data_IF_499422072246
#
_entry.id   IF_499422072246
#
_cell.length_a   1.000
_cell.length_b   1.000
_cell.length_c   1.000
_cell.angle_alpha   90.00
_cell.angle_beta   90.00
_cell.angle_gamma   90.00
#
_symmetry.space_group_name_H-M   'P 1'
#
loop_
_entity.id
_entity.type
_entity.pdbx_description
1 polymer ?
#
# COMPACT_ATOMS: atom_id res chain seq x y z
N UNK A 1 14.55 42.98 -48.95
CA UNK A 1 14.04 41.67 -48.23
C UNK A 1 14.83 41.43 -46.61
N UNK A 2 14.29 41.15 -45.90
CA UNK A 2 15.35 40.77 -44.41
C UNK A 2 14.36 39.63 -44.32
N UNK A 3 15.35 38.97 -44.24
CA UNK A 3 15.14 37.45 -43.71
C UNK A 3 15.11 37.07 -42.06
N UNK A 4 13.74 37.18 -41.81
CA UNK A 4 13.87 37.12 -39.65
C UNK A 4 14.33 35.45 -39.62
N UNK A 5 15.24 35.43 -38.59
CA UNK A 5 15.84 34.34 -38.10
C UNK A 5 14.76 33.49 -37.58
N UNK A 6 14.32 32.78 -37.48
CA UNK A 6 13.65 31.98 -36.42
C UNK A 6 14.13 31.66 -35.01
N UNK A 7 13.17 32.18 -33.92
CA UNK A 7 13.70 32.15 -32.29
C UNK A 7 13.88 30.64 -32.12
N UNK A 8 14.82 30.69 -31.41
CA UNK A 8 15.47 29.18 -30.83
C UNK A 8 15.54 29.10 -29.36
N UNK A 9 14.63 29.79 -28.61
CA UNK A 9 14.21 29.93 -27.39
C UNK A 9 12.92 29.18 -26.61
N UNK A 10 12.29 28.47 -27.75
CA UNK A 10 10.60 27.83 -27.33
C UNK A 10 10.97 26.40 -26.74
N UNK A 11 12.21 25.81 -26.88
CA UNK A 11 12.74 24.42 -26.56
C UNK A 11 13.31 24.31 -25.54
N UNK A 12 13.69 25.28 -24.64
CA UNK A 12 14.40 25.30 -23.56
C UNK A 12 13.02 24.94 -22.52
N UNK A 13 11.78 25.88 -22.39
CA UNK A 13 10.88 26.17 -21.71
C UNK A 13 9.62 25.13 -21.41
N UNK A 14 9.58 24.10 -22.62
CA UNK A 14 9.12 23.27 -23.07
C UNK A 14 9.63 21.71 -22.89
N UNK A 15 11.07 21.53 -22.13
CA UNK A 15 11.73 21.05 -21.46
C UNK A 15 11.18 20.79 -19.70
N UNK A 16 11.20 22.03 -19.43
CA UNK A 16 11.32 22.30 -18.08
C UNK A 16 9.69 22.51 -17.52
N UNK A 17 8.51 22.57 -18.47
CA UNK A 17 7.05 21.86 -18.31
C UNK A 17 6.82 20.66 -17.77
N UNK A 18 7.73 19.59 -17.53
CA UNK A 18 6.88 18.27 -17.42
C UNK A 18 6.45 18.61 -15.90
N UNK A 19 5.91 18.86 -15.76
CA UNK A 19 4.90 18.25 -15.12
C UNK A 19 4.98 17.65 -13.51
N UNK A 20 4.96 18.55 -12.48
CA UNK A 20 4.74 18.52 -11.09
C UNK A 20 4.01 17.13 -10.46
N UNK A 21 2.85 17.06 -11.28
CA UNK A 21 1.64 16.37 -11.68
C UNK A 21 2.09 14.35 -12.01
N UNK A 22 3.81 14.55 -12.86
CA UNK A 22 4.55 13.36 -12.99
C UNK A 22 5.03 12.58 -12.15
N UNK A 23 5.32 13.51 -11.31
CA UNK A 23 6.01 13.19 -10.00
C UNK A 23 5.42 12.65 -8.71
N UNK A 24 4.14 13.50 -8.83
CA UNK A 24 2.98 12.84 -7.89
C UNK A 24 2.38 11.46 -8.09
N UNK A 25 2.30 11.14 -8.84
CA UNK A 25 1.12 9.94 -9.63
C UNK A 25 2.43 8.75 -9.54
N UNK A 26 3.92 8.41 -9.05
CA UNK A 26 4.69 7.54 -8.87
C UNK A 26 4.58 7.13 -7.33
N UNK A 27 4.22 7.56 -6.93
CA UNK A 27 4.34 7.69 -5.35
C UNK A 27 3.26 7.25 -4.89
N UNK A 28 2.15 6.29 -4.93
CA UNK A 28 1.26 5.69 -4.28
C UNK A 28 1.09 4.41 -3.96
N UNK A 29 0.20 4.26 -2.62
CA UNK A 29 0.50 2.59 -1.68
C UNK A 29 -0.70 2.83 -1.13
N UNK A 30 -1.09 1.71 -0.54
CA UNK A 30 -2.43 1.03 0.15
C UNK A 30 -2.39 0.61 1.19
N UNK A 31 -1.33 1.04 2.62
CA UNK A 31 -1.08 -0.02 3.74
C UNK A 31 -2.00 -0.49 4.64
N UNK A 32 -3.12 0.84 4.55
CA UNK A 32 -3.90 0.63 5.69
C UNK A 32 -4.52 -0.28 5.79
N UNK A 33 -5.37 -0.43 4.57
CA UNK A 33 -6.24 -1.64 3.60
C UNK A 33 -5.36 -3.03 4.16
N UNK A 34 -4.47 -3.11 3.76
CA UNK A 34 -3.55 -4.50 3.78
C UNK A 34 -3.41 -4.46 5.53
N UNK A 35 -2.94 -4.05 6.09
CA UNK A 35 -2.78 -3.75 7.74
C UNK A 35 -4.52 -4.39 7.81
N UNK A 36 -5.39 -3.65 7.65
CA UNK A 36 -6.82 -4.47 7.94
C UNK A 36 -7.01 -5.94 7.71
N UNK A 37 -7.01 -6.34 6.70
CA UNK A 37 -7.22 -7.52 5.92
C UNK A 37 -6.32 -8.44 6.25
N UNK A 38 -4.83 -8.54 6.63
CA UNK A 38 -4.28 -8.85 7.02
C UNK A 38 -4.29 -9.46 8.49
N UNK A 39 -4.85 -8.44 9.67
CA UNK A 39 -5.44 -8.51 10.99
C UNK A 39 -6.74 -9.34 11.25
N UNK A 40 -7.77 -8.99 10.37
CA UNK A 40 -8.41 -10.46 9.96
C UNK A 40 -7.98 -11.27 9.59
N UNK A 41 -7.56 -11.79 8.65
CA UNK A 41 -7.16 -12.96 8.26
C UNK A 41 -5.91 -13.90 9.51
N UNK A 42 -5.47 -13.08 9.51
CA UNK A 42 -4.75 -13.25 11.67
C UNK A 42 -5.38 -13.80 12.56
N UNK A 43 -6.72 -13.07 13.03
CA UNK A 43 -7.47 -13.13 13.76
C UNK A 43 -7.93 -15.00 13.19
N UNK A 44 -8.26 -15.17 11.83
CA UNK A 44 -8.97 -16.46 11.45
C UNK A 44 -7.80 -17.73 11.84
N UNK A 45 -7.11 -17.43 11.55
CA UNK A 45 -5.54 -18.38 11.39
C UNK A 45 -5.07 -18.42 13.08
N UNK A 46 -5.26 -18.35 13.91
CA UNK A 46 -4.93 -17.97 15.57
C UNK A 46 -3.79 -18.31 15.58
N UNK A 47 -2.98 -18.82 14.91
CA UNK A 47 -1.26 -18.75 15.36
C UNK A 47 -0.44 -17.69 14.43
N UNK A 48 0.57 -17.55 14.99
CA UNK A 48 1.21 -16.39 14.93
C UNK A 48 1.92 -16.13 14.35
N UNK A 49 3.05 -17.15 13.39
CA UNK A 49 3.50 -17.21 12.12
C UNK A 49 2.75 -17.67 11.09
N UNK A 50 1.54 -18.72 11.38
CA UNK A 50 1.34 -18.47 10.31
C UNK A 50 0.01 -17.15 9.86
N UNK A 51 -0.49 -16.65 10.93
CA UNK A 51 -0.94 -15.12 10.71
C UNK A 51 0.06 -14.44 9.88
N UNK A 52 1.26 -14.41 10.09
CA UNK A 52 2.48 -13.57 9.21
C UNK A 52 2.66 -13.80 8.13
N UNK A 53 2.93 -14.99 8.27
CA UNK A 53 2.39 -15.24 6.41
C UNK A 53 1.88 -15.31 5.55
N UNK A 54 0.28 -15.47 6.25
CA UNK A 54 -1.10 -15.07 5.56
C UNK A 54 -1.13 -13.35 5.40
N UNK A 55 -0.52 -13.27 5.93
CA UNK A 55 -0.61 -11.40 5.52
C UNK A 55 0.22 -11.33 4.62
N UNK A 56 1.49 -11.83 4.41
CA UNK A 56 2.13 -11.03 3.15
C UNK A 56 1.33 -11.82 1.97
N UNK A 57 1.03 -12.99 1.68
CA UNK A 57 0.02 -13.59 1.22
C UNK A 57 -1.56 -13.01 0.62
N UNK A 58 -2.07 -12.19 1.22
CA UNK A 58 -2.96 -11.16 1.44
C UNK A 58 -2.37 -10.78 0.64
N UNK A 59 -1.65 -9.56 1.44
CA UNK A 59 -0.81 -8.38 0.71
C UNK A 59 -1.09 -8.47 -0.82
N UNK A 60 0.07 -9.63 -1.50
CA UNK A 60 0.05 -10.08 -3.20
C UNK A 60 -1.30 -9.99 -3.84
N UNK A 61 -2.19 -10.83 -2.96
CA UNK A 61 -3.57 -11.04 -3.39
C UNK A 61 -4.47 -9.62 -3.57
N UNK A 62 -4.53 -8.54 -2.65
CA UNK A 62 -5.19 -7.06 -2.66
C UNK A 62 -3.95 -6.65 -3.94
N UNK A 63 -2.84 -7.10 -4.28
CA UNK A 63 -2.10 -5.77 -5.01
C UNK A 63 -2.88 -6.36 -6.27
N UNK A 64 -3.27 -7.62 -6.88
CA UNK A 64 -3.33 -8.08 -7.97
C UNK A 64 -4.81 -7.34 -8.16
N UNK A 65 -5.69 -7.20 -7.31
CA UNK A 65 -7.29 -6.97 -7.55
C UNK A 65 -6.96 -5.52 -7.45
N UNK A 66 -8.03 -4.85 -8.20
CA UNK A 66 -8.39 -3.55 -8.78
C UNK A 66 -8.60 -2.77 -7.50
N UNK A 67 -7.75 -1.82 -7.30
CA UNK A 67 -7.75 -0.94 -6.34
C UNK A 67 -7.26 0.70 -6.49
N UNK A 68 -7.35 1.52 -5.63
CA UNK A 68 -6.99 3.06 -5.84
C UNK A 68 -5.89 2.67 -4.84
N UNK A 69 -4.46 3.15 -5.22
CA UNK A 69 -3.55 3.36 -4.47
C UNK A 69 -3.65 5.19 -3.58
N UNK A 70 -2.97 5.37 -3.02
CA UNK A 70 -2.92 6.67 -1.91
C UNK A 70 -1.55 7.57 -1.35
N UNK A 71 -1.51 8.85 -1.67
CA UNK A 71 -0.12 9.60 -1.37
C UNK A 71 0.69 8.95 0.01
N UNK A 72 1.73 8.40 0.34
CA UNK A 72 2.18 8.41 1.35
C UNK A 72 2.05 9.21 2.64
N UNK A 73 1.46 10.04 2.01
CA UNK A 73 1.57 11.31 3.32
C UNK A 73 0.31 11.00 4.19
N UNK A 74 -0.48 10.31 3.28
CA UNK A 74 -1.95 10.56 3.47
C UNK A 74 -2.24 8.98 4.40
N UNK A 75 -1.58 8.01 3.38
CA UNK A 75 -1.02 6.35 4.33
C UNK A 75 -0.92 6.27 5.81
N UNK A 76 0.73 7.13 5.24
CA UNK A 76 0.94 6.75 6.77
C UNK A 76 0.75 6.94 7.88
N UNK A 77 -0.08 7.49 8.39
CA UNK A 77 -1.02 8.37 9.72
C UNK A 77 -1.81 7.29 9.64
N UNK A 78 -2.61 6.77 8.93
CA UNK A 78 -3.95 5.89 8.53
C UNK A 78 -2.77 4.07 9.05
N UNK A 79 -1.59 4.23 8.48
CA UNK A 79 -1.35 2.95 8.69
C UNK A 79 -1.00 2.79 10.21
N UNK A 80 -0.36 3.84 10.48
CA UNK A 80 0.30 4.27 12.32
C UNK A 80 -0.51 3.59 12.67
N UNK A 81 -1.98 4.75 12.70
CA UNK A 81 -3.56 4.49 13.62
C UNK A 81 -4.03 2.86 13.81
N UNK A 82 -3.81 2.35 12.46
CA UNK A 82 -4.46 1.20 12.39
C UNK A 82 -3.66 0.04 13.14
N UNK A 83 -2.41 0.25 12.63
CA UNK A 83 -1.61 -0.74 13.60
C UNK A 83 -1.76 -0.40 15.16
N UNK A 84 -1.54 0.81 15.51
CA UNK A 84 -1.86 1.38 17.08
C UNK A 84 -3.26 0.65 17.46
N UNK A 85 -4.33 1.00 16.64
CA UNK A 85 -6.03 0.23 16.88
C UNK A 85 -5.56 -1.12 17.50
N UNK A 86 -5.09 -1.67 16.56
CA UNK A 86 -4.81 -2.93 16.33
C UNK A 86 -4.38 -4.06 17.56
N UNK A 87 -3.14 -3.35 17.58
CA UNK A 87 -1.91 -3.46 18.44
C UNK A 87 -2.34 -3.46 19.91
N UNK A 88 -3.05 -2.38 20.36
CA UNK A 88 -3.95 -1.52 21.69
C UNK A 88 -4.46 -3.07 22.06
N UNK A 89 -5.58 -3.38 21.02
CA UNK A 89 -7.18 -3.62 21.04
C UNK A 89 -6.42 -5.43 21.02
N UNK A 90 -5.44 -5.70 20.59
CA UNK A 90 -5.35 -7.69 20.49
C UNK A 90 -3.90 -7.85 20.99
N UNK A 91 -3.01 -6.60 21.67
CA UNK A 91 -2.01 -6.88 21.97
C UNK A 91 -0.64 -7.17 20.49
N UNK A 92 0.23 -6.92 21.16
CA UNK A 92 1.24 -6.40 19.81
C UNK A 92 1.99 -8.39 19.90
N UNK A 93 1.77 -9.04 20.86
CA UNK A 93 2.05 -10.67 20.17
C UNK A 93 0.91 -11.48 19.78
N UNK A 94 -0.42 -11.06 19.41
CA UNK A 94 -1.70 -11.36 18.63
C UNK A 94 -1.52 -12.06 17.44
N UNK A 95 -1.90 -12.97 17.12
CA UNK A 95 -1.91 -13.08 15.54
C UNK A 95 -2.14 -12.06 14.19
N UNK A 96 -3.63 -11.46 15.11
CA UNK A 96 -4.25 -10.59 14.73
C UNK A 96 -2.93 -9.45 14.10
N UNK A 97 -2.17 -9.07 15.28
CA UNK A 97 -1.16 -8.19 14.83
C UNK A 97 -0.04 -8.15 13.84
N UNK A 98 0.31 -9.76 14.14
CA UNK A 98 0.98 -10.43 13.39
C UNK A 98 0.95 -10.80 11.91
N UNK A 99 -0.68 -10.87 11.77
CA UNK A 99 -1.18 -11.01 9.91
C UNK A 99 -1.09 -9.38 9.96
N UNK A 100 -1.45 -8.45 10.33
CA UNK A 100 -0.99 -7.12 10.05
C UNK A 100 0.36 -6.60 9.53
N UNK A 101 1.12 -7.08 10.25
CA UNK A 101 2.66 -6.35 10.34
C UNK A 101 3.46 -7.53 9.12
N UNK A 102 2.25 -8.79 8.57
CA UNK A 102 2.92 -9.54 7.44
C UNK A 102 2.33 -9.10 5.99
N UNK A 103 1.08 -8.50 6.33
CA UNK A 103 0.13 -7.72 5.10
C UNK A 103 0.90 -6.45 4.54
N UNK A 104 1.77 -5.91 5.50
CA UNK A 104 2.62 -4.52 5.28
C UNK A 104 4.13 -4.57 5.21
N UNK A 105 4.71 -5.94 5.43
CA UNK A 105 6.23 -6.26 5.24
C UNK A 105 6.21 -6.15 3.75
N UNK A 106 5.81 -6.20 3.02
CA UNK A 106 6.36 -6.24 1.47
C UNK A 106 6.08 -4.44 1.05
N UNK A 107 5.37 -3.74 1.84
CA UNK A 107 5.44 -2.54 1.91
C UNK A 107 6.46 -1.59 1.81
N UNK A 108 7.09 -2.30 3.12
CA UNK A 108 8.30 -1.46 3.36
C UNK A 108 9.76 -1.42 1.70
N UNK A 109 9.41 -2.45 1.34
CA UNK A 109 9.76 -2.56 -0.53
C UNK A 109 9.55 -1.41 -1.08
N UNK A 110 8.33 -1.19 -1.19
CA UNK A 110 7.56 0.03 -2.47
C UNK A 110 8.24 1.10 -1.55
N UNK A 111 8.35 1.37 -0.57
CA UNK A 111 8.32 2.59 0.55
C UNK A 111 9.88 2.68 0.38
N UNK A 112 10.96 1.95 0.61
CA UNK A 112 12.33 1.73 -0.09
C UNK A 112 12.90 2.36 -1.28
N UNK A 113 12.20 2.21 -2.22
CA UNK A 113 12.32 2.11 -3.57
C UNK A 113 11.82 3.63 -3.83
N UNK A 114 10.42 4.21 -3.23
CA UNK A 114 9.99 5.25 -3.85
C UNK A 114 10.73 6.82 -3.05
N UNK A 115 11.30 6.12 -2.02
CA UNK A 115 12.47 6.96 -1.31
C UNK A 115 13.56 7.09 -1.53
N UNK A 116 14.16 6.08 -2.85
CA UNK A 116 15.46 6.24 -3.25
C UNK A 116 15.78 5.86 -2.43
N UNK A 117 15.99 5.19 -1.15
CA UNK A 117 16.94 4.08 -0.31
C UNK A 117 17.11 2.82 -0.84
N UNK A 118 16.56 2.53 -1.87
CA UNK A 118 16.94 1.02 -3.04
C UNK A 118 16.21 1.57 -4.63
N UNK A 119 17.51 1.16 -5.23
CA UNK A 119 17.14 1.11 -6.97
C UNK A 119 15.48 0.55 -7.26
N UNK A 120 14.85 0.76 -7.83
CA UNK A 120 13.13 -0.43 -8.36
C UNK A 120 13.83 -1.49 -8.97
N UNK A 121 15.18 -1.87 -9.34
CA UNK A 121 15.43 -2.88 -10.26
C UNK A 121 16.44 -3.78 -9.26
N UNK A 122 16.23 -3.75 -7.52
CA UNK A 122 16.27 -4.27 -6.68
C UNK A 122 14.98 -4.73 -5.76
N UNK A 123 13.98 -4.17 -6.64
CA UNK A 123 12.81 -4.67 -5.82
C UNK A 123 12.17 -6.03 -6.02
N UNK A 124 12.15 -6.83 -5.20
CA UNK A 124 11.83 -8.30 -5.54
C UNK A 124 10.31 -8.80 -5.36
N UNK A 125 9.53 -8.42 -4.51
CA UNK A 125 8.04 -8.70 -3.99
C UNK A 125 7.05 -8.72 -5.67
N UNK A 126 6.51 -9.65 -5.77
CA UNK A 126 5.72 -9.98 -7.10
C UNK A 126 5.45 -8.53 -8.25
N UNK A 127 4.68 -7.98 -7.17
CA UNK A 127 3.81 -6.72 -7.68
C UNK A 127 5.02 -5.83 -7.55
N UNK A 128 6.04 -5.78 -6.97
CA UNK A 128 7.13 -4.59 -7.22
C UNK A 128 7.72 -4.20 -8.24
N UNK A 129 8.15 -5.50 -8.95
CA UNK A 129 8.83 -6.50 -9.83
C UNK A 129 7.95 -5.32 -11.78
N UNK A 130 9.67 -4.23 -11.97
CA UNK A 130 9.23 -3.66 -13.33
C UNK A 130 8.01 -2.40 -13.26
N UNK A 131 7.91 -1.75 -12.22
CA UNK A 131 7.25 -0.72 -12.08
C UNK A 131 5.92 -1.22 -11.51
N UNK A 132 5.72 -2.23 -11.25
CA UNK A 132 4.35 -2.51 -11.20
C UNK A 132 3.36 -3.31 -12.00
N UNK A 133 4.24 -4.37 -13.29
CA UNK A 133 3.44 -4.94 -14.20
C UNK A 133 2.44 -6.19 -13.68
N UNK A 134 2.61 -6.23 -13.22
CA UNK A 134 2.02 -7.51 -12.04
C UNK A 134 1.20 -7.03 -11.14
N UNK A 135 1.24 -5.44 -10.97
CA UNK A 135 -0.40 -4.84 -10.48
C UNK A 135 -1.56 -4.67 -10.79
N UNK A 136 -2.50 -4.57 -9.33
CA UNK A 136 -3.74 -4.55 -10.38
C UNK A 136 -3.68 -2.98 -10.94
N UNK A 137 -5.04 -3.65 -11.63
CA UNK A 137 -5.28 -1.95 -12.72
C UNK A 137 -5.69 -0.80 -11.35
N UNK A 138 -5.84 0.30 -11.59
CA UNK A 138 -5.83 1.46 -10.97
C UNK A 138 -7.37 1.70 -10.98
N UNK A 139 -8.37 2.40 -9.98
CA UNK A 139 -9.73 2.32 -10.02
C UNK A 139 -9.35 3.69 -9.29
N UNK A 140 -10.65 4.59 -9.59
CA UNK A 140 -10.86 5.71 -9.55
C UNK A 140 -11.61 6.37 -7.63
N UNK A 141 -12.30 4.78 -7.52
CA UNK A 141 -13.06 5.03 -6.48
C UNK A 141 -12.15 4.03 -5.13
N UNK A 142 -12.24 4.98 -3.97
CA UNK A 142 -11.60 4.10 -2.83
C UNK A 142 -12.84 3.33 -2.31
N UNK A 143 -13.95 3.58 -2.58
CA UNK A 143 -15.17 3.18 -1.41
C UNK A 143 -15.19 1.57 -1.40
N UNK A 144 -14.78 0.72 -2.07
CA UNK A 144 -14.97 -0.39 -1.42
C UNK A 144 -13.39 -0.75 -1.11
N UNK A 145 -12.27 -0.24 -0.69
CA UNK A 145 -11.03 -0.21 0.12
C UNK A 145 -11.36 0.06 1.46
N UNK A 146 -12.43 1.22 1.42
CA UNK A 146 -12.59 1.56 3.06
C UNK A 146 -13.38 0.68 3.23
N UNK A 147 -14.96 0.10 2.90
CA UNK A 147 -15.62 -1.03 3.43
C UNK A 147 -14.88 -1.89 3.53
N UNK A 148 -13.94 -2.72 2.57
CA UNK A 148 -13.31 -4.12 3.00
C UNK A 148 -12.13 -3.41 4.35
N UNK A 149 -12.03 -3.21 4.66
CA UNK A 149 -11.31 -2.76 5.82
C UNK A 149 -12.16 -1.97 7.41
N UNK A 150 -13.17 -1.52 6.84
CA UNK A 150 -13.77 -1.09 7.99
C UNK A 150 -14.69 -2.56 8.16
N UNK A 151 -15.26 -3.88 7.47
CA UNK A 151 -15.53 -4.92 7.78
C UNK A 151 -14.57 -5.58 8.81
N UNK A 152 -13.37 -5.68 7.93
CA UNK A 152 -12.15 -6.62 8.59
C UNK A 152 -12.03 -5.89 9.87
N UNK A 153 -12.07 -4.49 9.96
CA UNK A 153 -11.55 -4.25 11.85
C UNK A 153 -12.58 -4.67 12.54
N UNK A 154 -13.91 -4.51 11.79
CA UNK A 154 -15.01 -5.14 12.74
C UNK A 154 -15.27 -6.38 13.04
N UNK A 155 -14.39 -7.47 12.19
CA UNK A 155 -14.54 -8.91 12.44
C UNK A 155 -13.14 -8.69 13.09
N UNK A 156 -12.32 -8.27 13.40
CA UNK A 156 -11.48 -8.09 13.89
C UNK A 156 -11.79 -8.27 15.44
N UNK A 157 -12.59 -7.11 15.60
CA UNK A 157 -12.93 -6.36 16.81
C UNK A 157 -14.01 -7.14 17.91
N UNK A 158 -14.53 -7.80 16.87
CA UNK A 158 -15.56 -8.86 17.41
C UNK A 158 -15.19 -9.94 18.16
N UNK A 159 -16.04 -9.87 19.37
CA UNK A 159 -15.44 -10.30 20.76
C UNK A 159 -15.75 -11.62 20.64
N UNK A 160 -14.90 -12.74 21.19
CA UNK A 160 -15.45 -14.14 21.06
C UNK A 160 -15.67 -14.78 21.86
N UNK A 161 -16.96 -15.23 21.35
CA UNK A 161 -18.02 -15.67 21.80
C UNK A 161 -16.99 -16.71 22.88
N UNK A 162 -17.08 -17.09 24.43
CA UNK A 162 -16.76 -18.25 24.75
C UNK A 162 -17.32 -19.28 25.22
N UNK A 163 -17.30 -19.94 24.14
CA UNK A 163 -17.96 -21.36 24.13
C UNK A 163 -17.17 -22.21 25.56
N UNK A 164 -18.61 -22.18 26.48
CA UNK A 164 -18.58 -22.58 27.58
C UNK A 164 -18.26 -24.32 27.80
#
# INVERSE_FOLDING_TARGET
>A
MSAKSPNCTSSFAQAMGKNEDDFEDKRQMICAVHAAVGAAIGKAVGKTGGAFASGIATHLIGDLLPHKDFDPRAEAPLLALTLGVIGWRCGLKSPEFAGAVGAIAPDFENAAGVTGLIPKTAMRFPTHIGDGKHHGPKVKSAWPQGVLALVCLLFVFWPKEKVA
#
